data_IF_971340009691
#
_entry.id   IF_971340009691
#
_cell.length_a   1.000
_cell.length_b   1.000
_cell.length_c   1.000
_cell.angle_alpha   90.00
_cell.angle_beta   90.00
_cell.angle_gamma   90.00
#
_symmetry.space_group_name_H-M   'P 1'
#
loop_
_entity.id
_entity.type
_entity.pdbx_description
1 polymer ?
#
# COMPACT_ATOMS: atom_id res chain seq x y z
N UNK A 1 3.31 -10.05 -14.93
CA UNK A 1 4.14 -8.97 -15.91
C UNK A 1 2.57 -7.60 -15.89
N UNK A 2 1.94 -8.28 -17.29
CA UNK A 2 0.93 -7.00 -17.52
C UNK A 2 -0.36 -6.62 -16.46
N UNK A 3 -0.84 -7.55 -15.41
CA UNK A 3 -1.29 -7.04 -14.40
C UNK A 3 -0.39 -6.35 -13.35
N UNK A 4 0.88 -6.60 -13.17
CA UNK A 4 1.75 -5.71 -12.19
C UNK A 4 1.89 -4.36 -12.82
N UNK A 5 1.77 -4.22 -13.79
CA UNK A 5 2.26 -2.90 -14.76
C UNK A 5 0.86 -2.02 -14.61
N UNK A 6 0.05 -2.44 -15.13
CA UNK A 6 -1.39 -1.98 -14.62
C UNK A 6 -1.97 -1.39 -13.26
N UNK A 7 -1.30 -2.42 -12.03
CA UNK A 7 -1.78 -2.42 -10.80
C UNK A 7 -0.97 -0.94 -10.69
N UNK A 8 0.50 -0.87 -10.89
CA UNK A 8 1.31 0.09 -10.66
C UNK A 8 0.46 1.38 -11.22
N UNK A 9 0.16 1.89 -12.15
CA UNK A 9 -0.55 2.72 -12.80
C UNK A 9 -1.88 3.40 -11.77
N UNK A 10 -2.68 1.94 -11.31
CA UNK A 10 -4.06 2.09 -10.68
C UNK A 10 -3.69 2.57 -9.26
N UNK A 11 -2.74 1.96 -8.93
CA UNK A 11 -2.62 2.31 -7.20
C UNK A 11 -1.94 3.29 -6.93
N UNK A 12 -0.98 4.21 -8.29
CA UNK A 12 -0.39 5.01 -8.00
C UNK A 12 -1.57 6.21 -8.18
N UNK A 13 -2.69 6.05 -8.66
CA UNK A 13 -3.95 7.05 -8.91
C UNK A 13 -4.79 6.93 -7.74
N UNK A 14 -5.12 5.81 -6.97
CA UNK A 14 -5.70 5.59 -5.60
C UNK A 14 -4.99 6.35 -4.95
N UNK A 15 -3.86 5.97 -4.86
CA UNK A 15 -2.90 6.84 -3.49
C UNK A 15 -2.74 8.15 -3.59
N UNK A 16 -2.45 8.87 -4.33
CA UNK A 16 -2.67 10.10 -4.72
C UNK A 16 -4.34 10.78 -4.60
N UNK A 17 -5.49 9.99 -4.63
CA UNK A 17 -7.00 10.89 -4.80
C UNK A 17 -7.26 10.37 -3.06
N UNK A 18 -6.53 9.22 -2.39
CA UNK A 18 -7.54 9.36 -1.27
C UNK A 18 -6.32 8.54 -0.55
N UNK A 19 -5.53 7.41 -0.76
CA UNK A 19 -5.11 6.37 -0.14
C UNK A 19 -3.92 6.93 0.35
N UNK A 20 -3.40 7.95 0.36
CA UNK A 20 -1.99 8.83 1.31
C UNK A 20 -2.23 9.74 2.64
N UNK A 21 -3.84 10.16 1.62
CA UNK A 21 -4.13 10.65 3.15
C UNK A 21 -5.02 10.13 4.48
N UNK A 22 -5.50 8.46 3.65
CA UNK A 22 -6.38 7.49 5.07
C UNK A 22 -4.92 7.04 5.88
N UNK A 23 -3.55 6.76 4.95
CA UNK A 23 -2.52 6.27 5.34
C UNK A 23 -1.90 7.51 6.76
N UNK A 24 -2.06 8.81 6.10
CA UNK A 24 -1.00 9.85 7.05
C UNK A 24 -1.71 11.04 7.51
N UNK A 25 -2.67 11.01 6.97
CA UNK A 25 -4.06 12.14 7.30
C UNK A 25 -3.92 12.24 9.23
N UNK A 26 -4.78 13.41 9.61
CA UNK A 26 -4.95 13.54 10.65
C UNK A 26 -5.81 12.70 11.11
N UNK A 27 -5.27 12.10 12.52
CA UNK A 27 -6.08 11.09 13.30
C UNK A 27 -7.47 10.87 13.09
N UNK A 28 -8.10 9.44 12.71
CA UNK A 28 -9.35 9.49 12.72
C UNK A 28 -10.16 8.62 13.75
N UNK A 29 -10.81 8.47 14.75
CA UNK A 29 -11.17 7.25 15.79
C UNK A 29 -10.45 6.54 16.14
N UNK A 30 -9.60 7.59 16.76
CA UNK A 30 -8.38 7.18 17.52
C UNK A 30 -7.26 6.05 17.29
N UNK A 31 -6.95 6.82 16.26
CA UNK A 31 -5.20 5.94 15.51
C UNK A 31 -6.01 4.88 14.73
N UNK A 32 -7.35 4.83 14.32
CA UNK A 32 -7.84 3.49 12.87
C UNK A 32 -7.46 3.75 11.85
N UNK A 33 -7.42 5.43 11.33
CA UNK A 33 -7.56 5.65 9.65
C UNK A 33 -6.97 7.23 9.96
N UNK A 34 -6.76 7.59 8.79
CA UNK A 34 -6.17 9.02 8.62
C UNK A 34 -7.72 9.72 8.15
N UNK A 35 -6.82 11.30 8.43
CA UNK A 35 -8.52 11.76 8.03
C UNK A 35 -8.24 12.35 6.19
N UNK A 36 -9.24 13.53 5.89
CA UNK A 36 -9.09 13.62 4.23
C UNK A 36 -8.38 15.23 4.22
N UNK A 37 -7.15 15.50 4.89
CA UNK A 37 -6.49 16.67 4.83
C UNK A 37 -5.58 16.71 4.02
N UNK A 38 -5.76 15.36 2.98
CA UNK A 38 -4.60 15.09 1.55
C UNK A 38 -5.34 14.46 1.01
N UNK A 39 -6.68 14.31 0.95
CA UNK A 39 -7.48 14.60 -0.52
C UNK A 39 -6.76 15.39 -1.66
N UNK A 40 -6.99 14.27 -2.66
CA UNK A 40 -6.84 15.45 -4.10
C UNK A 40 -5.23 15.61 -4.27
N UNK A 41 -4.26 15.27 -3.27
CA UNK A 41 -2.95 15.84 -2.61
C UNK A 41 -3.03 17.16 -2.29
N UNK A 42 -4.18 17.66 -1.53
CA UNK A 42 -4.34 18.79 -0.92
C UNK A 42 -3.34 18.93 0.48
N UNK A 43 -3.07 19.87 0.25
CA UNK A 43 -1.81 19.97 1.24
C UNK A 43 -0.50 19.06 1.44
N UNK A 44 0.03 18.73 0.04
CA UNK A 44 0.96 17.64 -0.14
C UNK A 44 2.15 18.37 -1.01
N UNK A 45 1.55 19.16 -1.74
CA UNK A 45 2.51 19.36 -3.11
C UNK A 45 2.38 21.34 -2.26
N UNK A 46 3.46 21.25 -2.81
CA UNK A 46 3.74 22.90 -2.78
C UNK A 46 2.53 23.65 -3.66
N UNK A 47 1.78 24.86 -2.80
CA UNK A 47 0.94 26.10 -3.06
C UNK A 47 1.27 26.90 -2.62
N UNK A 48 0.47 28.27 -3.21
CA UNK A 48 0.71 29.52 -3.39
C UNK A 48 0.14 30.13 -2.12
N UNK A 49 0.95 30.79 -1.38
CA UNK A 49 -0.43 31.28 0.38
C UNK A 49 -0.63 32.99 -0.51
N UNK A 50 -2.44 33.26 -0.38
CA UNK A 50 -1.71 34.98 -0.90
C UNK A 50 -1.60 35.19 0.71
N UNK A 51 -2.07 35.13 1.31
CA UNK A 51 -2.21 35.65 3.28
C UNK A 51 -0.71 36.17 2.94
N UNK A 52 0.71 34.98 3.00
CA UNK A 52 1.48 34.68 3.22
C UNK A 52 2.67 35.71 2.04
N UNK A 53 2.08 35.92 0.96
CA UNK A 53 2.21 36.10 -0.09
C UNK A 53 3.37 35.46 -0.76
N UNK A 54 3.83 34.31 -0.31
CA UNK A 54 5.03 33.34 -0.64
C UNK A 54 4.31 31.64 -1.18
N UNK A 55 5.25 30.80 -1.95
CA UNK A 55 5.18 30.00 -2.16
C UNK A 55 5.36 28.70 -0.76
N UNK A 56 4.52 27.99 -0.12
CA UNK A 56 4.22 27.44 1.13
C UNK A 56 4.46 26.09 0.40
N UNK A 57 5.99 25.13 1.01
CA UNK A 57 6.13 23.68 0.46
C UNK A 57 5.46 22.59 1.70
N UNK A 58 4.89 22.26 1.71
CA UNK A 58 4.51 21.09 3.16
C UNK A 58 5.62 20.11 3.57
N UNK A 59 5.62 20.12 4.35
CA UNK A 59 6.76 19.51 5.44
C UNK A 59 6.24 18.08 5.89
N UNK A 60 7.32 17.34 5.89
CA UNK A 60 6.91 15.77 6.64
C UNK A 60 8.01 15.63 7.34
N UNK A 61 8.25 16.36 8.66
CA UNK A 61 9.67 16.35 9.40
C UNK A 61 10.58 17.06 8.74
N UNK A 62 11.83 16.80 8.62
CA UNK A 62 13.08 17.34 7.38
C UNK A 62 12.90 16.96 6.26
N UNK A 63 11.73 16.89 5.96
CA UNK A 63 11.23 16.19 4.04
C UNK A 63 10.19 17.32 3.68
N UNK A 64 10.25 17.17 2.15
CA UNK A 64 8.92 17.71 1.73
C UNK A 64 7.80 16.29 1.75
N UNK A 65 6.92 17.41 2.07
CA UNK A 65 5.69 16.03 2.33
C UNK A 65 5.19 14.85 0.76
N UNK A 66 5.38 15.91 -0.33
CA UNK A 66 5.40 15.25 -1.81
C UNK A 66 6.58 14.24 -1.74
N UNK A 67 7.60 14.64 -1.41
CA UNK A 67 8.68 13.39 -1.43
C UNK A 67 8.41 12.01 -0.59
N UNK A 68 7.70 12.04 0.93
CA UNK A 68 7.12 10.92 1.51
C UNK A 68 5.99 10.82 0.93
N UNK A 69 4.99 11.43 0.29
CA UNK A 69 3.99 10.68 -0.34
C UNK A 69 4.57 9.83 -1.71
N UNK A 70 5.81 10.08 -2.24
CA UNK A 70 5.76 9.12 -3.58
C UNK A 70 6.76 8.46 -3.27
N UNK A 71 7.47 8.51 -2.10
CA UNK A 71 8.13 7.46 -1.11
C UNK A 71 7.34 6.05 -0.84
N UNK A 72 5.92 6.52 -0.11
CA UNK A 72 5.48 5.59 0.53
C UNK A 72 4.43 5.24 -0.69
N UNK A 73 4.26 6.00 -1.89
CA UNK A 73 3.55 5.15 -2.63
C UNK A 73 3.96 3.95 -3.68
N UNK A 74 5.35 3.71 -3.36
CA UNK A 74 5.99 2.42 -3.84
C UNK A 74 5.58 1.32 -2.91
N UNK A 75 5.61 1.50 -1.83
CA UNK A 75 5.08 0.27 -0.75
C UNK A 75 3.60 0.39 -0.91
N UNK A 76 2.87 1.13 -0.74
CA UNK A 76 1.40 0.88 -1.73
C UNK A 76 0.95 0.23 -2.59
N UNK A 77 2.19 0.58 -3.77
CA UNK A 77 1.84 -0.22 -4.89
C UNK A 77 2.39 -1.60 -5.01
N UNK A 78 3.42 -1.82 -4.67
CA UNK A 78 4.12 -3.03 -4.49
C UNK A 78 3.21 -4.58 -3.72
N UNK A 79 2.47 -3.76 -2.49
CA UNK A 79 1.72 -4.88 -1.54
C UNK A 79 0.89 -5.38 -2.55
N UNK A 80 -0.10 -5.07 -3.27
CA UNK A 80 -1.27 -5.50 -4.12
C UNK A 80 -0.79 -6.47 -5.13
N UNK A 81 0.53 -5.76 -5.98
CA UNK A 81 1.41 -6.26 -6.81
C UNK A 81 1.75 -8.24 -6.16
N UNK A 82 1.71 -8.13 -5.08
CA UNK A 82 2.90 -9.53 -4.07
C UNK A 82 1.41 -10.26 -4.16
N UNK A 83 0.23 -9.98 -3.96
CA UNK A 83 -0.67 -10.59 -3.66
C UNK A 83 -1.41 -10.96 -5.18
N UNK A 84 -1.21 -10.43 -6.42
CA UNK A 84 -1.43 -10.89 -7.61
C UNK A 84 -0.66 -12.00 -8.27
N UNK A 85 0.20 -12.56 -7.66
CA UNK A 85 1.16 -13.81 -7.57
C UNK A 85 0.41 -14.88 -7.38
N UNK A 86 -0.46 -14.95 -6.46
CA UNK A 86 -1.65 -16.04 -5.18
C UNK A 86 -2.70 -16.26 -6.40
N UNK A 87 -3.55 -15.19 -7.12
CA UNK A 87 -4.80 -15.27 -8.25
C UNK A 87 -4.03 -14.97 -9.46
N UNK A 88 -2.82 -14.96 -10.20
CA UNK A 88 -2.73 -14.75 -11.36
C UNK A 88 -2.99 -15.87 -12.19
N UNK A 89 -3.45 -15.56 -13.11
CA UNK A 89 -4.87 -16.62 -14.29
C UNK A 89 -5.71 -17.17 -13.28
N UNK A 90 -6.16 -16.87 -12.35
CA UNK A 90 -7.50 -17.47 -11.73
C UNK A 90 -8.06 -16.46 -11.31
N UNK A 91 -8.29 -15.26 -11.61
CA UNK A 91 -9.11 -14.20 -11.16
C UNK A 91 -9.50 -13.57 -12.71
N UNK A 92 -10.34 -13.03 -12.58
CA UNK A 92 -11.08 -12.59 -14.06
C UNK A 92 -10.33 -10.64 -13.41
N UNK A 93 -9.96 -9.90 -14.32
CA UNK A 93 -9.46 -8.59 -14.70
C UNK A 93 -10.10 -7.64 -14.07
N UNK A 94 -11.81 -7.29 -13.88
CA UNK A 94 -12.32 -6.50 -13.64
C UNK A 94 -12.46 -6.95 -11.61
N UNK A 95 -12.60 -8.42 -11.30
CA UNK A 95 -12.34 -8.48 -10.01
C UNK A 95 -10.90 -8.33 -9.58
N UNK A 96 -10.03 -8.37 -10.11
CA UNK A 96 -8.78 -7.72 -9.53
C UNK A 96 -8.68 -6.58 -9.04
N UNK A 97 -9.51 -5.56 -10.28
CA UNK A 97 -9.12 -3.93 -10.30
C UNK A 97 -9.73 -4.20 -9.25
N UNK A 98 -11.07 -4.09 -9.02
CA UNK A 98 -11.98 -3.86 -7.78
C UNK A 98 -11.12 -4.45 -6.10
N UNK A 99 -10.72 -5.65 -6.25
CA UNK A 99 -10.15 -6.09 -5.37
C UNK A 99 -9.06 -5.37 -4.48
N UNK A 100 -8.17 -4.59 -5.78
CA UNK A 100 -6.64 -3.83 -5.35
C UNK A 100 -7.43 -2.69 -4.77
N UNK A 101 -8.38 -2.00 -5.50
CA UNK A 101 -8.46 -0.18 -4.93
C UNK A 101 -9.41 -0.76 -3.76
N UNK A 102 -10.39 -1.70 -3.12
CA UNK A 102 -10.62 -1.97 -2.34
C UNK A 102 -9.71 -2.35 -1.05
N UNK A 103 -8.76 -3.91 -0.61
CA UNK A 103 -8.26 -3.86 -0.26
C UNK A 103 -7.08 -2.67 0.01
N UNK A 104 -6.46 -2.38 -0.91
CA UNK A 104 -5.41 -1.22 -0.46
C UNK A 104 -6.41 -0.10 0.07
N UNK A 105 -7.64 0.48 0.09
CA UNK A 105 -8.22 1.37 0.97
C UNK A 105 -9.06 1.22 2.17
N UNK A 106 -8.82 -0.33 2.38
CA UNK A 106 -9.57 -0.52 3.50
C UNK A 106 -8.70 -1.43 4.45
N UNK A 107 -7.39 -2.19 4.15
CA UNK A 107 -6.97 -3.29 4.58
C UNK A 107 -5.66 -2.54 4.59
N UNK A 108 -4.77 -1.77 3.68
CA UNK A 108 -3.32 -1.26 3.80
C UNK A 108 -3.85 0.14 3.92
N UNK A 109 -4.26 0.81 3.38
CA UNK A 109 -4.36 2.22 4.44
C UNK A 109 -4.89 2.47 6.16
N UNK A 110 -5.34 1.46 6.27
CA UNK A 110 -5.54 1.74 8.06
C UNK A 110 -4.32 0.52 8.48
N UNK A 111 -3.81 -0.18 8.01
CA UNK A 111 -2.61 -0.89 8.50
C UNK A 111 -1.48 -0.01 8.26
N UNK A 112 -1.27 0.80 7.81
CA UNK A 112 0.10 1.55 7.32
C UNK A 112 -0.24 2.86 8.22
N UNK A 113 -1.04 3.52 8.76
CA UNK A 113 -1.81 4.31 9.85
C UNK A 113 -1.64 4.08 10.77
N UNK A 114 -2.01 2.64 11.36
CA UNK A 114 -1.92 2.02 12.82
C UNK A 114 -0.13 2.00 13.09
N UNK A 115 0.78 1.57 12.18
CA UNK A 115 2.00 1.41 12.37
C UNK A 115 3.08 2.37 11.84
N UNK A 116 2.68 3.10 10.86
CA UNK A 116 3.49 3.89 10.43
C UNK A 116 3.10 5.66 11.02
N UNK A 117 1.88 6.25 10.58
CA UNK A 117 1.32 7.21 11.00
C UNK A 117 2.18 7.72 12.61
N UNK A 118 2.12 9.27 12.81
CA UNK A 118 2.28 9.49 14.14
C UNK A 118 1.47 9.41 15.00
N UNK A 119 0.42 9.29 14.53
CA UNK A 119 -0.68 9.15 15.51
C UNK A 119 -0.92 7.18 16.04
N UNK A 120 -0.49 6.77 14.98
CA UNK A 120 -0.66 5.04 14.74
C UNK A 120 -0.85 4.41 16.06
N UNK A 121 -1.63 4.30 16.65
CA UNK A 121 -1.85 3.06 18.04
C UNK A 121 -0.78 2.32 18.35
N UNK A 122 0.02 1.89 16.57
CA UNK A 122 0.93 0.56 17.29
C UNK A 122 2.12 0.96 16.48
N UNK A 123 2.44 2.58 15.92
CA UNK A 123 3.29 3.16 16.18
C UNK A 123 4.46 2.77 17.18
N UNK A 124 5.55 2.59 17.12
CA UNK A 124 6.44 2.50 18.10
C UNK A 124 7.37 4.21 18.16
N UNK A 125 7.37 4.78 17.57
CA UNK A 125 7.33 6.37 17.65
C UNK A 125 5.85 6.95 18.42
N UNK A 126 5.65 6.61 18.82
CA UNK A 126 4.13 7.32 19.19
C UNK A 126 4.17 7.03 20.61
N UNK A 127 4.56 8.23 21.63
CA UNK A 127 4.47 7.77 23.01
C UNK A 127 2.92 7.22 23.74
N UNK A 128 1.67 7.59 22.99
CA UNK A 128 0.28 7.16 23.04
C UNK A 128 -0.18 5.84 22.52
N UNK A 129 0.85 5.09 22.23
CA UNK A 129 0.80 3.55 21.04
C UNK A 129 0.30 2.86 22.16
N UNK A 130 -0.89 2.29 22.12
CA UNK A 130 -1.10 1.02 22.71
C UNK A 130 -0.05 -0.18 23.20
N UNK A 131 0.45 -0.57 21.85
CA UNK A 131 1.30 -1.93 21.53
C UNK A 131 2.10 -0.89 20.73
N UNK A 132 3.36 -0.73 21.08
CA UNK A 132 4.64 -0.15 20.23
C UNK A 132 5.05 -1.04 19.81
N UNK A 133 5.01 -1.15 18.28
CA UNK A 133 5.31 -2.00 17.46
C UNK A 133 6.49 -1.70 16.52
N UNK A 134 7.62 -2.50 16.31
CA UNK A 134 9.01 -2.00 15.76
C UNK A 134 8.39 -2.31 13.77
N UNK A 135 8.37 -1.62 13.41
CA UNK A 135 7.98 -1.98 11.43
C UNK A 135 8.93 -0.67 10.81
N UNK A 136 9.94 -1.17 10.44
CA UNK A 136 10.57 -0.48 10.07
C UNK A 136 10.42 -0.02 8.54
N UNK A 137 10.33 -1.18 7.59
CA UNK A 137 10.09 -1.56 6.15
C UNK A 137 8.92 -2.22 6.17
N UNK A 138 8.18 -2.15 6.75
CA UNK A 138 6.85 -3.12 6.25
C UNK A 138 7.00 -4.27 6.28
N UNK A 139 7.64 -5.24 6.89
CA UNK A 139 7.00 -6.55 7.59
C UNK A 139 5.62 -6.77 7.91
N UNK A 140 5.22 -5.84 8.63
CA UNK A 140 3.90 -6.07 8.78
C UNK A 140 3.01 -5.73 7.82
N UNK A 141 2.92 -4.48 7.61
CA UNK A 141 2.08 -3.69 6.32
C UNK A 141 2.19 -4.06 5.28
N UNK A 142 3.48 -4.36 4.83
CA UNK A 142 3.60 -5.06 3.24
C UNK A 142 3.57 -6.51 3.07
N UNK A 143 4.49 -7.09 3.81
CA UNK A 143 4.94 -8.50 4.03
C UNK A 143 3.69 -9.24 4.26
N UNK A 144 3.25 -9.69 5.47
CA UNK A 144 2.23 -10.15 6.60
C UNK A 144 0.89 -10.18 6.08
N UNK A 145 0.61 -8.35 5.47
CA UNK A 145 -0.83 -8.50 5.13
C UNK A 145 -0.89 -8.68 3.90
N UNK A 146 0.01 -8.74 2.72
CA UNK A 146 0.28 -8.78 1.02
C UNK A 146 0.02 -10.59 1.45
N UNK A 147 1.06 -11.42 2.23
CA UNK A 147 1.26 -12.77 2.54
C UNK A 147 -0.23 -13.79 3.00
N UNK A 148 -0.94 -12.61 4.04
CA UNK A 148 -2.17 -13.09 4.96
C UNK A 148 -3.19 -12.94 3.30
N UNK A 149 -3.16 -12.00 3.03
CA UNK A 149 -4.67 -12.40 1.93
C UNK A 149 -3.81 -12.96 0.91
N UNK A 150 -2.73 -13.72 0.36
CA UNK A 150 -2.84 -14.07 -0.56
C UNK A 150 -3.44 -15.70 -0.70
N UNK A 151 -2.87 -15.67 0.67
CA UNK A 151 -3.60 -17.17 1.59
C UNK A 151 -4.61 -16.91 1.49
N UNK A 152 -6.05 -16.27 1.88
CA UNK A 152 -7.07 -16.50 1.81
C UNK A 152 -7.54 -16.50 0.31
N UNK A 153 -7.07 -15.79 -0.70
CA UNK A 153 -6.86 -15.71 -1.79
C UNK A 153 -7.33 -16.96 -2.53
N UNK A 154 -5.79 -17.65 -1.94
CA UNK A 154 -5.80 -19.25 -2.43
C UNK A 154 -6.69 -20.12 -1.99
N UNK A 155 -7.18 -19.94 -0.96
CA UNK A 155 -8.18 -20.86 -0.53
C UNK A 155 -9.27 -20.50 -0.58
N UNK A 156 -10.00 -19.50 -1.41
CA UNK A 156 -11.35 -18.70 -1.59
C UNK A 156 -10.98 -19.21 -3.16
N UNK A 157 -9.92 -18.74 -3.51
CA UNK A 157 -10.64 -19.51 -5.58
C UNK A 157 -10.14 -20.64 -6.08
N UNK A 158 -9.68 -21.60 -5.11
CA UNK A 158 -9.38 -22.59 -4.82
C UNK A 158 -8.03 -23.22 -5.68
N UNK A 159 -7.66 -24.23 -5.80
CA UNK A 159 -6.63 -25.10 -6.43
C UNK A 159 -6.20 -24.69 -7.82
N UNK A 160 -4.87 -25.19 -8.30
CA UNK A 160 -4.64 -24.36 -9.65
C UNK A 160 -5.38 -26.08 -10.32
N UNK A 161 -5.76 -25.90 -11.64
CA UNK A 161 -5.44 -27.25 -12.62
C UNK A 161 -4.30 -27.97 -12.58
N UNK A 162 -3.84 -29.04 -12.31
CA UNK A 162 -3.47 -30.01 -12.22
C UNK A 162 -2.29 -30.07 -10.92
N UNK A 163 -2.78 -29.02 -9.58
CA UNK A 163 -2.06 -29.13 -8.20
C UNK A 163 -2.15 -30.78 -7.82
N UNK A 164 -1.20 -31.68 -7.60
CA UNK A 164 -1.00 -32.81 -6.98
C UNK A 164 -1.41 -33.17 -7.73
N UNK A 165 -1.48 -33.45 -9.20
CA UNK A 165 -1.29 -34.75 -10.63
C UNK A 165 0.10 -33.99 -11.11
N UNK A 166 0.28 -33.06 -11.42
CA UNK A 166 1.66 -33.08 -12.46
C UNK A 166 2.42 -31.84 -11.66
N UNK A 167 3.54 -32.23 -12.27
CA UNK A 167 4.51 -31.48 -11.72
C UNK A 167 4.40 -29.88 -12.43
N UNK A 168 4.40 -29.06 -11.19
CA UNK A 168 4.18 -27.54 -11.38
C UNK A 168 5.77 -26.89 -11.48
N UNK A 169 6.03 -27.17 -12.91
CA UNK A 169 7.17 -26.62 -13.39
C UNK A 169 7.33 -24.84 -13.49
N UNK A 170 8.27 -24.04 -13.02
CA UNK A 170 8.53 -22.38 -13.28
C UNK A 170 8.05 -22.24 -14.73
N UNK A 171 7.37 -21.19 -15.30
CA UNK A 171 7.63 -21.23 -16.43
C UNK A 171 8.20 -20.41 -17.23
N UNK A 172 9.47 -20.10 -15.82
CA UNK A 172 10.60 -18.74 -16.48
C UNK A 172 11.71 -18.59 -15.49
N UNK A 173 12.75 -19.91 -15.62
CA UNK A 173 13.28 -19.34 -14.08
C UNK A 173 14.61 -18.04 -14.07
N UNK A 174 15.00 -17.94 -15.62
CA UNK A 174 15.59 -16.73 -15.59
C UNK A 174 14.72 -15.59 -15.20
N UNK A 175 13.38 -15.25 -15.68
CA UNK A 175 13.05 -14.04 -14.99
C UNK A 175 12.43 -13.77 -13.97
N UNK A 176 12.55 -14.96 -13.15
CA UNK A 176 12.32 -15.63 -11.46
C UNK A 176 13.38 -14.96 -11.11
N UNK A 177 15.05 -14.99 -11.71
CA UNK A 177 16.24 -14.83 -11.17
C UNK A 177 16.45 -13.43 -11.02
N UNK A 178 16.28 -12.29 -12.84
CA UNK A 178 16.09 -11.35 -12.87
C UNK A 178 15.04 -10.79 -11.54
N UNK A 179 13.90 -11.28 -12.08
CA UNK A 179 13.00 -10.23 -10.60
C UNK A 179 13.30 -10.63 -9.00
N UNK A 180 14.20 -11.75 -9.06
CA UNK A 180 14.84 -11.61 -7.34
C UNK A 180 15.97 -10.96 -7.41
N UNK A 181 16.87 -10.21 -8.48
CA UNK A 181 18.06 -9.70 -8.58
C UNK A 181 17.65 -8.09 -8.25
N UNK A 182 16.76 -7.63 -8.57
CA UNK A 182 15.92 -6.26 -8.29
C UNK A 182 15.72 -6.01 -7.14
#
# INVERSE_FOLDING_TARGET
>A
MMQCVFLMGLMSIVWALWGYSLAFGSDILGGLVGGTDYFFLRNVIPFWDDAAKSQVIPMEGSIPRSLHMVYQMMFFIITPALICGAFAERMKFSAMVIYSILWGTFVYCPLAHWIWSADGFLNAANPQALVPAFDFAGGAVVHISSGVSALICALLIGKRIGYGHEPLIPHNLTYTFIGAGL
#
